data_IF_720684846151
#
_entry.id   IF_720684846151
#
_cell.length_a   1.000
_cell.length_b   1.000
_cell.length_c   1.000
_cell.angle_alpha   90.00
_cell.angle_beta   90.00
_cell.angle_gamma   90.00
#
_symmetry.space_group_name_H-M   'P 1'
#
loop_
_entity.id
_entity.type
_entity.pdbx_description
1 polymer ?
#
# COMPACT_ATOMS: atom_id res chain seq x y z
N UNK A 1 3.16 -4.71 44.02
CA UNK A 1 3.62 -6.06 42.87
C UNK A 1 2.85 -5.42 41.68
N UNK A 2 3.92 -4.57 40.92
CA UNK A 2 2.91 -4.17 39.61
C UNK A 2 3.41 -5.42 38.46
N UNK A 3 2.18 -5.83 38.32
CA UNK A 3 2.13 -6.74 37.39
C UNK A 3 2.01 -5.89 35.79
N UNK A 4 3.16 -6.15 35.32
CA UNK A 4 3.50 -5.95 33.99
C UNK A 4 3.01 -6.65 32.96
N UNK A 5 1.75 -6.73 32.85
CA UNK A 5 1.32 -7.52 31.28
C UNK A 5 1.74 -6.94 30.22
N UNK A 6 3.24 -7.06 29.90
CA UNK A 6 3.39 -6.83 28.24
C UNK A 6 2.56 -7.32 27.32
N UNK A 7 1.31 -6.98 27.13
CA UNK A 7 0.14 -6.96 26.27
C UNK A 7 0.98 -6.58 24.57
N UNK A 8 1.45 -7.98 24.06
CA UNK A 8 1.54 -7.49 22.51
C UNK A 8 0.65 -7.49 21.84
N UNK A 9 -0.33 -6.44 21.88
CA UNK A 9 -1.08 -6.24 21.07
C UNK A 9 -1.16 -7.49 19.81
N UNK A 10 -2.09 -8.11 19.68
CA UNK A 10 -1.73 -8.66 18.28
C UNK A 10 -2.19 -7.95 17.33
N UNK A 11 -2.03 -8.49 16.35
CA UNK A 11 -1.94 -7.49 14.84
C UNK A 11 -3.59 -7.56 14.41
N UNK A 12 -4.17 -6.64 14.38
CA UNK A 12 -5.40 -6.29 14.03
C UNK A 12 -5.98 -7.33 12.82
N UNK A 13 -6.52 -8.18 12.52
CA UNK A 13 -6.94 -9.04 11.86
C UNK A 13 -7.87 -8.40 10.34
N UNK A 14 -7.13 -7.99 9.82
CA UNK A 14 -7.42 -7.24 8.58
C UNK A 14 -8.49 -7.94 7.56
N UNK A 15 -9.82 -7.78 7.80
CA UNK A 15 -10.50 -8.39 6.65
C UNK A 15 -10.78 -7.93 5.28
N UNK A 16 -10.56 -7.96 3.58
CA UNK A 16 -11.05 -7.69 2.72
C UNK A 16 -12.37 -6.85 2.84
N UNK A 17 -12.49 -5.50 2.61
CA UNK A 17 -13.86 -5.28 2.51
C UNK A 17 -14.36 -4.37 0.90
N UNK A 18 -15.78 -4.30 0.67
CA UNK A 18 -16.24 -4.15 -0.16
C UNK A 18 -16.41 -2.65 -0.08
N UNK A 19 -15.74 -1.38 -1.03
CA UNK A 19 -15.61 -0.52 -0.79
C UNK A 19 -16.65 0.49 -1.90
N UNK A 20 -17.13 1.46 -0.95
CA UNK A 20 -18.33 2.23 -1.79
C UNK A 20 -17.31 2.60 -3.05
N UNK A 21 -18.35 2.84 -4.36
CA UNK A 21 -17.56 3.29 -5.45
C UNK A 21 -16.83 4.98 -5.61
N UNK A 22 -17.72 5.25 -4.39
CA UNK A 22 -17.41 6.52 -4.30
C UNK A 22 -16.12 6.46 -3.78
N UNK A 23 -15.20 5.78 -3.01
CA UNK A 23 -14.18 5.81 -2.90
C UNK A 23 -13.55 5.22 -4.04
N UNK A 24 -13.22 5.13 -5.13
CA UNK A 24 -12.87 4.77 -5.97
C UNK A 24 -12.75 6.01 -6.30
N UNK A 25 -13.44 7.01 -6.90
CA UNK A 25 -13.13 8.12 -7.43
C UNK A 25 -12.39 8.96 -6.56
N UNK A 26 -12.95 9.25 -5.23
CA UNK A 26 -12.02 10.05 -4.22
C UNK A 26 -10.32 9.74 -4.54
N UNK A 27 -10.02 8.32 -4.61
CA UNK A 27 -8.46 7.91 -4.77
C UNK A 27 -8.23 8.12 -5.83
N UNK A 28 -9.07 8.05 -7.51
CA UNK A 28 -8.67 8.60 -8.59
C UNK A 28 -8.03 10.34 -8.60
N UNK A 29 -8.74 11.36 -8.02
CA UNK A 29 -8.74 12.60 -7.38
C UNK A 29 -7.49 12.70 -6.75
N UNK A 30 -7.16 11.85 -5.95
CA UNK A 30 -5.87 12.08 -4.98
C UNK A 30 -4.94 11.85 -5.67
N UNK A 31 -4.76 10.46 -6.32
CA UNK A 31 -3.63 10.02 -7.01
C UNK A 31 -3.71 11.37 -8.52
N UNK A 32 -4.70 11.98 -8.56
CA UNK A 32 -4.43 13.07 -9.86
C UNK A 32 -3.78 14.28 -9.38
N UNK A 33 -4.25 14.45 -8.20
CA UNK A 33 -3.27 15.92 -7.09
C UNK A 33 -1.72 15.29 -7.09
N UNK A 34 -1.81 14.05 -6.52
CA UNK A 34 -0.44 13.47 -6.42
C UNK A 34 0.17 13.67 -7.69
N UNK A 35 0.18 13.52 -8.54
CA UNK A 35 0.58 13.72 -9.89
C UNK A 35 0.91 14.90 -10.15
N UNK A 36 0.49 15.71 -10.11
CA UNK A 36 0.53 17.17 -10.22
C UNK A 36 1.72 17.72 -9.42
N UNK A 37 1.02 17.72 -8.18
CA UNK A 37 2.06 18.07 -7.18
C UNK A 37 3.35 18.36 -7.51
N UNK A 38 4.00 17.33 -8.18
CA UNK A 38 5.30 17.04 -8.68
C UNK A 38 5.73 17.11 -10.05
N UNK A 39 4.88 17.47 -10.90
CA UNK A 39 4.92 17.83 -12.42
C UNK A 39 4.59 19.07 -12.84
N UNK A 40 4.30 20.19 -12.14
CA UNK A 40 3.91 21.80 -12.83
C UNK A 40 4.09 22.50 -11.34
N UNK A 41 4.49 23.60 -12.36
CA UNK A 41 5.06 24.97 -11.18
C UNK A 41 4.20 26.14 -11.51
N UNK A 42 2.88 26.15 -11.30
CA UNK A 42 2.32 27.51 -11.43
C UNK A 42 2.47 28.75 -10.51
N UNK A 43 2.00 29.97 -10.74
CA UNK A 43 2.50 30.70 -9.74
C UNK A 43 1.85 31.05 -8.53
N UNK A 44 2.38 31.53 -7.37
CA UNK A 44 2.15 31.38 -5.83
C UNK A 44 0.66 32.06 -6.01
N UNK A 45 0.32 32.31 -6.46
CA UNK A 45 -1.52 32.97 -6.28
C UNK A 45 -2.33 31.27 -6.29
N UNK A 46 -2.12 30.94 -7.68
CA UNK A 46 -2.74 28.89 -8.08
C UNK A 46 -2.19 28.09 -6.76
N UNK A 47 -1.14 28.25 -6.60
CA UNK A 47 -0.84 27.30 -4.92
C UNK A 47 -1.64 27.70 -3.95
N UNK A 48 -1.49 28.92 -3.53
CA UNK A 48 -2.00 29.46 -1.99
C UNK A 48 -3.75 29.20 -2.62
N UNK A 49 -4.46 29.63 -3.75
CA UNK A 49 -5.60 28.95 -3.35
C UNK A 49 -6.01 27.73 -3.64
N UNK A 50 -5.17 26.66 -4.36
CA UNK A 50 -5.15 25.16 -4.52
C UNK A 50 -4.85 24.56 -3.16
N UNK A 51 -3.98 25.35 -2.26
CA UNK A 51 -4.33 24.64 -1.07
C UNK A 51 -5.10 24.94 -0.13
N UNK A 52 -5.75 26.10 0.10
CA UNK A 52 -7.58 26.57 0.51
C UNK A 52 -8.36 25.34 0.25
N UNK A 53 -8.27 24.59 -1.46
CA UNK A 53 -8.97 23.95 -1.82
C UNK A 53 -9.12 22.71 -1.19
N UNK A 54 -7.67 22.31 -0.84
CA UNK A 54 -7.15 20.70 -0.35
C UNK A 54 -7.47 21.00 1.07
N UNK A 55 -7.43 22.36 2.13
CA UNK A 55 -7.76 22.16 3.72
C UNK A 55 -9.03 21.97 3.26
N UNK A 56 -10.12 22.91 2.82
CA UNK A 56 -11.45 22.93 2.77
C UNK A 56 -12.37 20.90 2.55
N UNK A 57 -11.44 20.11 1.72
CA UNK A 57 -11.39 18.69 1.29
C UNK A 57 -11.20 18.25 2.86
N UNK A 58 -9.86 18.62 3.90
CA UNK A 58 -9.49 18.19 4.13
C UNK A 58 -10.66 18.08 5.65
N UNK A 59 -11.23 19.22 5.89
CA UNK A 59 -11.67 19.92 6.93
C UNK A 59 -13.47 19.11 6.51
N UNK A 60 -13.76 18.70 5.65
CA UNK A 60 -14.77 17.60 5.19
C UNK A 60 -14.95 16.75 5.47
N UNK A 61 -13.59 15.82 5.66
CA UNK A 61 -13.63 14.63 5.95
C UNK A 61 -13.16 14.58 7.67
N UNK A 62 -12.61 15.29 8.55
CA UNK A 62 -12.54 15.66 9.52
C UNK A 62 -14.08 15.37 10.43
N UNK A 63 -14.18 14.41 11.46
CA UNK A 63 -14.91 13.79 12.37
C UNK A 63 -15.48 12.65 11.88
N UNK A 64 -14.97 11.76 10.26
CA UNK A 64 -14.99 10.50 10.17
C UNK A 64 -13.73 9.97 10.35
N UNK A 65 -13.14 10.10 11.32
CA UNK A 65 -11.63 9.37 11.77
C UNK A 65 -12.20 8.00 12.34
N UNK A 66 -11.85 6.92 11.81
CA UNK A 66 -12.31 5.61 12.12
C UNK A 66 -11.21 4.51 13.09
N UNK A 67 -11.10 4.17 13.88
CA UNK A 67 -9.89 3.13 14.92
C UNK A 67 -9.79 2.21 13.59
N UNK A 68 -8.72 2.23 14.41
CA UNK A 68 -7.43 1.08 13.73
C UNK A 68 -8.25 -0.09 13.39
N UNK A 69 -7.77 -0.36 11.98
CA UNK A 69 -8.41 -1.76 10.81
C UNK A 69 -9.88 -1.37 10.79
N UNK A 70 -10.58 -0.51 10.81
CA UNK A 70 -11.93 0.11 10.26
C UNK A 70 -11.83 0.97 8.93
N UNK A 71 -10.85 1.20 8.44
CA UNK A 71 -10.55 2.44 6.70
C UNK A 71 -10.55 1.43 6.47
N UNK A 72 -10.90 1.67 5.09
CA UNK A 72 -11.33 0.91 4.01
C UNK A 72 -9.77 1.46 2.89
N UNK A 73 -8.85 1.79 3.25
CA UNK A 73 -7.95 1.87 2.51
C UNK A 73 -6.71 0.41 2.81
N UNK A 74 -6.62 0.03 1.67
CA UNK A 74 -5.44 -1.03 2.25
C UNK A 74 -6.13 -2.27 1.76
N UNK A 75 -7.59 -2.37 2.04
CA UNK A 75 -8.55 -3.39 2.24
C UNK A 75 -9.13 -3.73 1.10
N UNK A 76 -9.87 -2.88 0.12
CA UNK A 76 -10.48 -2.33 -0.72
C UNK A 76 -10.06 -3.49 -1.72
N UNK A 77 -9.99 -4.45 -1.56
CA UNK A 77 -9.44 -5.40 -2.71
C UNK A 77 -9.71 -5.47 -4.40
N UNK A 78 -11.15 -4.69 -4.34
CA UNK A 78 -11.34 -4.33 -5.92
C UNK A 78 -10.71 -3.35 -6.40
N UNK A 79 -10.45 -2.55 -6.09
CA UNK A 79 -9.81 -1.05 -6.00
C UNK A 79 -8.42 -0.85 -6.64
N UNK A 80 -7.73 -0.20 -7.66
CA UNK A 80 -6.76 0.16 -7.86
C UNK A 80 -5.82 0.22 -6.39
N UNK A 81 -4.39 -0.45 -5.87
CA UNK A 81 -3.88 -0.01 -5.06
C UNK A 81 -4.09 -0.28 -3.51
N UNK A 82 -5.18 -0.79 -3.60
CA UNK A 82 -6.37 -1.70 -2.46
C UNK A 82 -7.38 -0.51 -2.02
N UNK A 83 -7.45 0.94 -2.65
CA UNK A 83 -8.35 2.25 -2.23
C UNK A 83 -7.21 2.79 -1.66
N UNK A 84 -6.01 2.19 -1.26
CA UNK A 84 -5.11 3.20 -0.24
C UNK A 84 -4.51 4.25 -1.74
N UNK A 85 -4.17 5.44 -1.52
CA UNK A 85 -3.34 6.41 -1.83
C UNK A 85 -2.17 6.59 -1.89
N UNK A 86 -0.89 6.33 -1.08
CA UNK A 86 -0.21 5.76 -1.18
C UNK A 86 0.32 4.83 -2.32
N UNK A 87 -0.27 3.85 -2.52
CA UNK A 87 0.12 2.79 -3.80
C UNK A 87 -0.17 2.37 -5.11
N UNK A 88 0.91 3.02 -5.71
CA UNK A 88 0.44 2.06 -6.78
C UNK A 88 -0.90 2.25 -7.55
N UNK A 89 -1.31 2.42 -8.31
CA UNK A 89 -2.38 2.07 -8.82
C UNK A 89 -2.81 0.57 -9.68
N UNK A 90 -2.45 -0.29 -8.68
CA UNK A 90 -1.66 -1.85 -8.88
C UNK A 90 -3.07 -2.82 -8.69
N UNK A 91 -3.95 -3.37 -9.39
CA UNK A 91 -4.86 -4.13 -9.63
C UNK A 91 -4.60 -6.10 -9.36
N UNK A 92 -5.15 -6.30 -8.25
CA UNK A 92 -4.74 -7.58 -8.24
C UNK A 92 -5.35 -8.73 -9.51
N UNK A 93 -4.51 -9.73 -10.17
CA UNK A 93 -5.57 -10.32 -11.25
C UNK A 93 -5.25 -12.02 -11.34
N UNK A 94 -4.12 -12.83 -10.37
CA UNK A 94 -4.27 -13.84 -9.78
C UNK A 94 -4.17 -13.98 -7.77
N UNK A 95 -4.85 -14.54 -7.49
CA UNK A 95 -4.63 -14.47 -5.98
C UNK A 95 -4.80 -16.16 -5.91
N UNK A 96 -4.27 -16.34 -4.75
CA UNK A 96 -3.51 -17.89 -4.54
C UNK A 96 -2.54 -18.38 -3.99
N UNK A 97 -2.61 -20.06 -3.61
CA UNK A 97 -1.49 -20.40 -2.75
C UNK A 97 0.05 -20.11 -3.58
N UNK A 98 -0.30 -20.36 -4.99
CA UNK A 98 1.37 -20.49 -5.57
C UNK A 98 1.90 -19.23 -5.78
N UNK A 99 1.01 -17.77 -5.48
CA UNK A 99 1.32 -16.61 -5.51
C UNK A 99 0.25 -15.62 -6.19
N UNK A 100 0.55 -14.29 -6.04
CA UNK A 100 -0.07 -12.97 -6.29
C UNK A 100 0.48 -12.49 -7.33
N UNK A 101 -0.23 -12.18 -8.63
CA UNK A 101 0.13 -11.49 -9.63
C UNK A 101 -0.86 -10.23 -9.88
N UNK A 102 0.07 -9.25 -10.07
CA UNK A 102 -0.78 -7.48 -10.52
C UNK A 102 -0.41 -7.05 -11.69
N UNK A 103 -1.35 -6.27 -12.36
CA UNK A 103 -1.11 -5.07 -12.98
C UNK A 103 -1.37 -4.16 -12.53
N UNK A 104 -0.64 -3.08 -13.79
CA UNK A 104 -0.41 -1.80 -13.18
C UNK A 104 0.18 -0.79 -13.80
N UNK A 105 0.72 0.64 -13.67
CA UNK A 105 1.83 1.44 -13.63
C UNK A 105 1.97 2.29 -12.93
N UNK A 106 3.16 2.52 -13.13
CA UNK A 106 4.06 4.04 -11.74
C UNK A 106 3.74 4.98 -12.92
N UNK A 107 3.06 6.07 -12.47
CA UNK A 107 3.10 7.52 -12.80
C UNK A 107 4.10 8.16 -12.61
N UNK A 108 3.57 9.79 -12.75
CA UNK A 108 4.82 10.62 -12.47
C UNK A 108 4.92 10.78 -10.89
N UNK A 109 4.14 10.95 -10.17
CA UNK A 109 4.18 11.00 -8.60
C UNK A 109 5.07 10.23 -8.13
N UNK A 110 5.57 9.03 -8.80
CA UNK A 110 7.15 7.57 -8.48
C UNK A 110 8.09 8.03 -8.75
N UNK A 111 8.10 9.11 -9.80
CA UNK A 111 9.60 9.18 -10.63
C UNK A 111 10.69 9.79 -9.45
N UNK A 112 12.04 9.08 -9.78
CA UNK A 112 12.91 9.53 -8.51
C UNK A 112 14.14 10.57 -10.02
N UNK A 113 14.21 10.05 -10.91
CA UNK A 113 14.93 11.10 -12.00
C UNK A 113 15.01 9.70 -13.28
N UNK A 114 15.14 10.80 -14.19
CA UNK A 114 15.23 10.72 -15.72
C UNK A 114 14.14 10.13 -16.31
N UNK A 115 12.81 10.22 -15.88
CA UNK A 115 12.26 9.23 -15.95
C UNK A 115 11.47 8.22 -15.86
N UNK A 116 12.09 7.76 -14.52
CA UNK A 116 12.52 6.40 -14.21
C UNK A 116 11.38 6.35 -12.59
N UNK A 117 11.12 5.43 -12.35
CA UNK A 117 10.81 5.00 -11.18
C UNK A 117 11.62 5.22 -10.25
N UNK A 118 11.35 5.81 -9.02
CA UNK A 118 12.31 6.18 -7.84
C UNK A 118 12.51 4.81 -7.43
N UNK A 119 14.28 4.46 -6.98
CA UNK A 119 14.58 2.88 -6.84
C UNK A 119 13.41 2.59 -5.46
N UNK A 120 13.74 3.43 -4.18
CA UNK A 120 12.83 3.28 -3.11
C UNK A 120 11.48 3.07 -2.97
N UNK A 121 10.78 3.44 -4.36
CA UNK A 121 8.87 3.22 -4.68
C UNK A 121 9.37 1.87 -5.05
N UNK A 122 10.01 1.05 -5.77
CA UNK A 122 9.61 -0.38 -5.83
C UNK A 122 9.63 -1.15 -4.93
N UNK A 123 10.72 -1.19 -3.88
CA UNK A 123 10.39 -1.85 -2.10
C UNK A 123 9.09 -1.78 -1.47
N UNK A 124 8.57 -0.16 -1.94
CA UNK A 124 7.56 -0.29 -1.27
C UNK A 124 6.65 -0.82 -1.90
N UNK A 125 5.89 -1.01 -2.77
CA UNK A 125 5.03 -1.48 -3.97
C UNK A 125 5.27 -3.13 -2.95
N UNK A 126 6.68 -3.47 -3.29
CA UNK A 126 6.79 -4.93 -3.03
C UNK A 126 6.24 -5.45 -1.73
N UNK A 127 6.89 -5.10 -0.66
CA UNK A 127 6.62 -4.93 0.83
C UNK A 127 5.43 -5.66 0.81
N UNK A 128 4.45 -4.17 0.14
CA UNK A 128 2.88 -4.73 0.17
C UNK A 128 2.42 -5.48 -0.34
N UNK A 129 2.80 -5.89 -1.91
CA UNK A 129 3.01 -7.29 -2.68
C UNK A 129 3.18 -8.58 -1.76
N UNK A 130 4.31 -8.47 -1.20
CA UNK A 130 4.08 -10.17 -0.66
C UNK A 130 3.71 -10.07 0.92
N UNK A 131 3.33 -9.01 1.35
CA UNK A 131 2.04 -8.81 2.15
C UNK A 131 0.54 -9.96 2.32
N UNK A 132 0.88 -9.18 1.12
CA UNK A 132 -0.72 -10.35 0.38
C UNK A 132 -0.29 -11.76 0.25
N UNK A 133 0.99 -12.12 -0.24
CA UNK A 133 1.20 -14.07 0.17
C UNK A 133 1.05 -14.50 1.02
N UNK A 134 0.96 -13.63 2.64
CA UNK A 134 0.97 -14.27 4.16
C UNK A 134 -0.78 -14.36 3.89
N UNK A 135 -1.72 -13.94 3.50
CA UNK A 135 -2.71 -13.86 3.42
C UNK A 135 -3.44 -14.84 2.18
N UNK A 136 -2.62 -14.89 1.54
CA UNK A 136 -2.63 -15.52 0.01
C UNK A 136 -2.26 -17.66 0.34
N UNK A 137 -1.25 -17.66 1.39
CA UNK A 137 -0.92 -18.79 2.02
C UNK A 137 -1.39 -19.66 3.29
N UNK A 138 -2.26 -18.66 3.45
CA UNK A 138 -3.23 -18.94 5.00
C UNK A 138 -2.81 -18.95 6.47
N UNK A 139 -1.44 -18.03 6.05
CA UNK A 139 -0.09 -18.07 7.03
C UNK A 139 -0.86 -17.37 7.86
N UNK A 140 -0.31 -17.11 9.60
CA UNK A 140 -0.46 -16.43 10.47
C UNK A 140 0.50 -14.93 10.14
N UNK A 141 -0.44 -13.69 10.88
CA UNK A 141 0.20 -12.41 10.36
C UNK A 141 1.60 -12.42 10.96
N UNK A 142 2.60 -11.76 9.70
CA UNK A 142 4.01 -11.88 10.46
C UNK A 142 4.72 -10.23 9.89
N UNK A 143 6.08 -10.09 10.42
CA UNK A 143 6.19 -8.73 10.31
C UNK A 143 7.25 -9.45 9.05
N UNK A 144 7.37 -8.07 7.86
CA UNK A 144 8.67 -8.02 7.08
C UNK A 144 9.99 -7.81 8.06
N UNK A 145 10.68 -8.81 8.06
CA UNK A 145 12.21 -8.77 8.83
C UNK A 145 12.69 -8.18 8.12
N UNK A 146 12.81 -8.24 6.37
CA UNK A 146 13.75 -8.58 5.64
C UNK A 146 13.43 -8.19 4.45
N UNK A 147 13.94 -6.96 3.50
CA UNK A 147 13.73 -6.94 2.08
C UNK A 147 15.14 -7.00 1.22
N UNK A 148 15.43 -8.02 0.74
CA UNK A 148 16.81 -7.78 -0.39
C UNK A 148 16.11 -7.26 -1.53
N UNK A 149 16.73 -6.51 -2.54
CA UNK A 149 16.14 -6.04 -3.65
C UNK A 149 17.54 -5.74 -4.75
N UNK A 150 17.24 -6.59 -6.05
CA UNK A 150 18.09 -6.72 -7.12
C UNK A 150 17.58 -5.46 -8.17
N UNK A 151 18.14 -4.72 -8.51
CA UNK A 151 17.57 -3.56 -9.55
C UNK A 151 18.33 -4.43 -10.89
N UNK A 152 17.64 -4.94 -11.95
CA UNK A 152 18.35 -5.63 -13.46
C UNK A 152 17.79 -4.86 -14.32
N UNK A 153 16.84 -3.71 -14.35
CA UNK A 153 16.14 -2.72 -15.10
C UNK A 153 15.84 -1.37 -14.68
N UNK A 154 15.75 -0.27 -15.70
CA UNK A 154 15.46 0.59 -15.64
C UNK A 154 13.55 0.21 -15.61
N UNK A 155 13.25 0.67 -14.36
CA UNK A 155 11.72 0.44 -14.52
C UNK A 155 11.01 1.98 -15.11
N UNK A 156 9.84 1.66 -16.10
CA UNK A 156 9.47 3.31 -16.55
C UNK A 156 8.24 3.37 -15.67
N UNK A 157 7.42 4.48 -15.95
CA UNK A 157 6.64 5.21 -15.92
C UNK A 157 5.55 5.06 -16.87
N UNK A 158 4.64 5.34 -16.80
CA UNK A 158 3.33 5.61 -17.50
C UNK A 158 3.20 4.25 -18.82
N UNK A 159 3.66 3.11 -18.01
CA UNK A 159 3.99 1.36 -19.03
C UNK A 159 2.98 0.56 -18.43
N UNK A 160 2.01 -0.43 -19.28
CA UNK A 160 1.76 -1.49 -18.39
C UNK A 160 2.69 -2.21 -17.64
N UNK A 161 2.67 -2.64 -16.49
CA UNK A 161 4.00 -3.70 -16.05
C UNK A 161 2.58 -5.09 -15.50
N UNK A 162 3.74 -5.53 -14.82
CA UNK A 162 3.15 -7.22 -14.13
C UNK A 162 4.33 -7.34 -13.15
N UNK A 163 3.24 -7.42 -11.86
CA UNK A 163 4.71 -8.11 -10.80
C UNK A 163 3.72 -9.32 -10.37
N UNK A 164 5.10 -10.26 -10.21
CA UNK A 164 4.39 -11.68 -9.25
C UNK A 164 5.02 -11.25 -8.21
N UNK A 165 4.42 -12.02 -6.96
CA UNK A 165 4.78 -12.63 -5.69
C UNK A 165 4.64 -14.36 -5.57
N UNK A 166 5.41 -14.83 -4.90
CA UNK A 166 5.46 -16.12 -4.33
C UNK A 166 5.95 -16.82 -3.54
N UNK A 167 5.59 -17.61 -2.27
CA UNK A 167 6.71 -18.45 -1.57
C UNK A 167 7.24 -19.17 -1.77
N UNK A 168 8.07 -19.31 -1.46
CA UNK A 168 9.71 -20.38 -2.25
C UNK A 168 9.89 -21.24 -0.78
N UNK A 169 9.26 -21.25 0.70
CA UNK A 169 9.58 -21.83 1.45
C UNK A 169 8.85 -21.08 3.29
N UNK A 170 8.69 -21.90 4.07
CA UNK A 170 8.38 -21.53 5.59
C UNK A 170 8.95 -22.93 6.99
N UNK A 171 9.36 -22.40 7.45
CA UNK A 171 9.87 -22.64 8.40
C UNK A 171 9.43 -22.10 10.12
N UNK A 172 8.11 -22.47 10.50
CA UNK A 172 7.54 -22.80 11.62
C UNK A 172 8.36 -23.11 12.71
N UNK A 173 9.24 -21.84 13.69
CA UNK A 173 10.38 -21.98 14.55
C UNK A 173 9.16 -21.89 15.75
N UNK A 174 8.60 -22.95 16.26
CA UNK A 174 7.88 -22.82 17.60
C UNK A 174 8.63 -22.62 18.93
N UNK A 175 8.26 -22.11 20.20
CA UNK A 175 9.25 -21.70 20.80
C UNK A 175 8.80 -23.41 22.03
N UNK A 176 10.34 -24.05 22.16
CA UNK A 176 10.48 -24.96 23.13
C UNK A 176 9.79 -24.83 24.32
N UNK A 177 8.80 -25.54 24.46
CA UNK A 177 8.22 -25.57 26.18
C UNK A 177 9.28 -25.69 27.13
N UNK A 178 8.85 -24.81 27.88
CA UNK A 178 9.62 -24.64 29.19
C UNK A 178 9.79 -26.77 29.64
N UNK A 179 10.52 -27.64 29.78
CA UNK A 179 10.89 -28.68 30.32
C UNK A 179 10.20 -28.73 31.69
N UNK A 180 9.59 -29.49 32.53
CA UNK A 180 8.71 -29.59 33.48
C UNK A 180 10.05 -29.55 34.54
#
# INVERSE_FOLDING_TARGET
MVHTVTETRGFPELKPVEAPPELGRFADAVRRLQDLAVSTNPDAAVWTTTAEQIERVCAQLEGFQVADGQAPAGRAIKLPGLGHPLMPPWTIVEFGEDGVTMKGHFSRFHVGGNMAVHGGVIPLFYDGHFGMIVSAAGRPISRTAYLHVDYRAVTPIDTPLISRAASTGSTVVRPSSPRP
#
